data_IF_932655657118
#
_entry.id   IF_932655657118
#
_cell.length_a   1.000
_cell.length_b   1.000
_cell.length_c   1.000
_cell.angle_alpha   90.00
_cell.angle_beta   90.00
_cell.angle_gamma   90.00
#
_symmetry.space_group_name_H-M   'P 1'
#
loop_
_entity.id
_entity.type
_entity.pdbx_description
1 polymer ?
#
# COMPACT_ATOMS: atom_id res chain seq x y z
N UNK A 1 5.87 34.39 -0.17
CA UNK A 1 5.89 32.92 -0.92
C UNK A 1 7.17 32.15 -0.53
N UNK A 2 7.63 31.18 -0.04
CA UNK A 2 8.58 30.37 -0.15
C UNK A 2 8.11 29.03 -0.85
N UNK A 3 9.63 28.89 -1.95
CA UNK A 3 9.38 27.78 -3.36
C UNK A 3 9.53 26.29 -2.13
N UNK A 4 8.30 25.49 -2.81
CA UNK A 4 8.05 24.61 -2.18
C UNK A 4 9.39 23.55 -3.19
N UNK A 5 10.27 22.75 -2.46
CA UNK A 5 11.05 22.09 -3.10
C UNK A 5 10.49 20.57 -3.04
N UNK A 6 10.57 19.88 -4.50
CA UNK A 6 9.98 18.57 -4.56
C UNK A 6 11.42 17.49 -4.70
N UNK A 7 11.04 16.51 -3.87
CA UNK A 7 11.92 15.20 -4.09
C UNK A 7 11.05 14.13 -4.30
N UNK A 8 12.08 13.02 -4.88
CA UNK A 8 11.93 11.96 -5.45
C UNK A 8 12.48 10.92 -4.53
N UNK A 9 11.86 9.92 -3.83
CA UNK A 9 12.57 9.23 -2.43
C UNK A 9 11.98 8.31 -2.83
N UNK A 10 12.89 6.96 -2.70
CA UNK A 10 12.22 5.33 -2.89
C UNK A 10 11.17 5.42 -1.61
N UNK A 11 10.28 4.21 -1.83
CA UNK A 11 9.30 3.84 -1.12
C UNK A 11 9.91 3.06 -0.12
N UNK A 12 9.85 3.01 1.23
CA UNK A 12 10.37 1.55 1.99
C UNK A 12 9.01 1.09 2.16
N UNK A 13 8.99 -0.51 1.78
CA UNK A 13 8.07 -1.41 1.73
C UNK A 13 8.16 -1.93 2.29
N UNK A 14 7.19 -2.80 3.36
CA UNK A 14 7.19 -3.65 4.46
C UNK A 14 6.52 -5.20 4.07
N UNK A 15 5.47 -4.88 3.38
CA UNK A 15 4.97 -5.88 2.61
C UNK A 15 5.21 -5.87 1.01
N UNK A 16 6.02 -6.58 -0.02
CA UNK A 16 5.87 -6.13 -1.17
C UNK A 16 4.70 -6.82 -1.88
N UNK A 17 3.92 -6.65 -3.23
CA UNK A 17 3.03 -7.23 -3.78
C UNK A 17 3.61 -8.57 -4.08
N UNK A 18 3.13 -9.44 -4.36
CA UNK A 18 3.49 -11.11 -4.17
C UNK A 18 3.58 -10.64 -6.05
N UNK A 19 4.85 -12.14 -6.58
CA UNK A 19 4.70 -12.57 -8.16
C UNK A 19 3.72 -13.02 -8.69
N UNK A 20 3.25 -13.60 -8.60
CA UNK A 20 1.87 -14.43 -8.76
C UNK A 20 0.63 -14.37 -8.00
N UNK A 21 -0.47 -13.95 -8.35
CA UNK A 21 -1.89 -14.74 -7.99
C UNK A 21 -2.90 -14.93 -8.74
N UNK A 22 -4.14 -15.74 -7.76
CA UNK A 22 -5.11 -15.85 -8.91
C UNK A 22 -5.99 -15.04 -9.44
N UNK A 23 -6.50 -15.17 -10.51
CA UNK A 23 -7.52 -13.80 -10.95
C UNK A 23 -8.87 -14.12 -9.47
N UNK A 24 -8.98 -12.80 -8.95
CA UNK A 24 -10.17 -12.51 -8.07
C UNK A 24 -9.12 -12.52 -6.56
N UNK A 25 -8.13 -13.06 -6.19
CA UNK A 25 -7.52 -13.17 -4.91
C UNK A 25 -7.59 -11.89 -4.56
N UNK A 26 -7.82 -11.07 -3.29
CA UNK A 26 -7.23 -10.40 -2.66
C UNK A 26 -5.79 -10.32 -2.12
N UNK A 27 -4.99 -9.84 -2.07
CA UNK A 27 -3.80 -9.39 -1.49
C UNK A 27 -3.31 -7.89 -0.70
N UNK A 28 -2.51 -7.93 0.19
CA UNK A 28 -2.35 -6.93 0.69
C UNK A 28 -0.88 -6.40 0.39
N UNK A 29 -0.52 -4.97 0.19
CA UNK A 29 0.66 -4.80 0.06
C UNK A 29 0.92 -3.03 1.38
N UNK A 30 1.96 -3.31 1.74
CA UNK A 30 1.96 -2.58 2.84
C UNK A 30 3.48 -1.41 2.44
N UNK A 31 3.17 -0.36 2.82
CA UNK A 31 4.74 0.74 2.64
C UNK A 31 4.57 1.21 4.39
N UNK A 32 5.86 1.69 4.76
CA UNK A 32 6.08 2.33 5.60
C UNK A 32 6.58 3.69 5.65
N UNK A 33 6.15 4.74 6.30
CA UNK A 33 6.94 6.01 6.60
C UNK A 33 7.20 6.69 7.60
N UNK A 34 8.20 7.29 7.82
CA UNK A 34 8.12 8.17 8.91
C UNK A 34 7.16 8.82 9.85
N UNK A 35 6.94 8.84 11.00
CA UNK A 35 5.46 9.61 11.72
C UNK A 35 5.72 11.00 11.04
N UNK A 36 6.53 11.98 10.63
CA UNK A 36 7.11 13.06 10.68
C UNK A 36 6.26 13.51 9.13
N UNK A 37 5.79 12.16 8.18
CA UNK A 37 5.56 12.42 7.29
C UNK A 37 3.74 12.88 7.24
N UNK A 38 3.16 14.01 6.20
CA UNK A 38 1.87 13.74 6.06
C UNK A 38 1.14 13.76 4.75
N UNK A 39 1.10 12.04 4.30
CA UNK A 39 0.53 11.59 3.52
C UNK A 39 -0.57 12.43 2.26
N UNK A 40 -0.03 12.42 1.16
CA UNK A 40 -1.34 13.47 0.17
C UNK A 40 -2.16 12.61 -0.72
N UNK A 41 -1.37 11.46 -1.68
CA UNK A 41 -1.57 10.55 -2.20
C UNK A 41 -1.09 9.45 -1.68
N UNK A 42 -1.87 7.87 -1.83
CA UNK A 42 -1.33 7.15 -1.60
C UNK A 42 -2.67 6.17 -2.55
N UNK A 43 -2.39 5.64 -3.90
CA UNK A 43 -2.81 5.03 -4.60
C UNK A 43 -1.92 4.04 -4.82
N UNK A 44 -2.42 2.32 -5.49
CA UNK A 44 -1.78 1.71 -6.40
C UNK A 44 -2.59 1.58 -7.90
N UNK A 45 -2.32 1.29 -9.00
CA UNK A 45 -3.03 1.05 -10.05
C UNK A 45 -2.63 0.43 -10.84
N UNK A 46 -3.79 -0.18 -12.29
CA UNK A 46 -2.80 -1.25 -13.62
C UNK A 46 -3.22 -0.54 -14.36
N UNK A 47 -2.30 0.00 -15.13
CA UNK A 47 -2.20 0.52 -16.37
C UNK A 47 -2.85 -0.32 -17.67
N UNK A 48 -3.78 0.16 -18.72
CA UNK A 48 -4.09 -0.91 -19.66
C UNK A 48 -2.80 -0.34 -20.94
N UNK A 49 -2.69 -0.64 -22.00
CA UNK A 49 -2.03 -0.88 -23.05
C UNK A 49 -1.58 0.12 -23.84
N UNK A 50 -2.34 1.14 -23.95
CA UNK A 50 -2.34 2.32 -24.09
C UNK A 50 -1.82 3.53 -22.84
N UNK A 51 -1.69 3.09 -21.48
CA UNK A 51 -1.19 3.73 -20.72
C UNK A 51 -2.28 4.46 -19.80
N UNK A 52 -3.38 4.64 -20.49
CA UNK A 52 -4.48 4.53 -19.15
C UNK A 52 -4.54 3.91 -17.75
N UNK A 53 -5.11 4.54 -17.25
CA UNK A 53 -5.51 3.44 -15.64
C UNK A 53 -6.85 2.86 -16.09
N UNK A 54 -6.53 1.68 -16.04
CA UNK A 54 -7.82 0.41 -15.99
C UNK A 54 -7.86 0.44 -14.76
N UNK A 55 -7.07 -0.02 -13.72
CA UNK A 55 -7.82 -0.45 -12.54
C UNK A 55 -7.40 0.18 -11.23
N UNK A 56 -7.75 1.11 -10.40
CA UNK A 56 -7.60 1.61 -8.94
C UNK A 56 -7.35 1.72 -8.12
N UNK A 57 -6.62 1.23 -6.93
CA UNK A 57 -7.21 1.04 -5.63
C UNK A 57 -6.37 1.77 -4.41
N UNK A 58 -7.37 2.50 -3.65
CA UNK A 58 -6.55 3.33 -2.90
C UNK A 58 -6.47 2.85 -1.42
N UNK A 59 -5.26 3.38 -1.19
CA UNK A 59 -4.26 3.05 0.32
C UNK A 59 -5.09 3.77 1.25
N UNK A 60 -5.02 2.95 2.30
CA UNK A 60 -5.42 3.17 3.61
C UNK A 60 -4.70 3.56 4.69
N UNK A 61 -4.20 4.65 5.82
CA UNK A 61 -3.62 5.09 6.51
C UNK A 61 -3.58 4.36 8.27
N UNK A 62 -2.37 3.82 8.68
CA UNK A 62 -2.62 3.62 9.54
C UNK A 62 -1.54 4.48 10.49
N UNK A 63 -1.67 5.25 11.79
CA UNK A 63 -0.85 4.97 12.72
C UNK A 63 -0.07 4.32 13.77
N UNK A 64 1.16 4.24 13.77
CA UNK A 64 1.54 2.99 14.61
C UNK A 64 2.32 3.80 15.85
N UNK A 65 2.38 3.21 17.25
CA UNK A 65 3.07 3.60 18.23
C UNK A 65 4.39 3.27 17.59
N UNK A 66 5.26 3.86 18.87
CA UNK A 66 7.01 3.21 18.87
C UNK A 66 6.34 1.86 19.50
N UNK A 67 7.40 1.08 19.09
CA UNK A 67 7.22 -0.69 19.39
C UNK A 67 6.59 -1.65 18.48
N UNK A 68 5.82 -0.95 17.81
CA UNK A 68 4.95 -1.64 16.71
C UNK A 68 5.71 -2.11 15.54
N UNK A 69 5.77 -3.10 15.39
CA UNK A 69 6.78 -4.25 14.07
C UNK A 69 8.43 -3.93 14.54
N UNK A 70 8.70 -3.68 15.88
CA UNK A 70 9.93 -3.52 16.52
C UNK A 70 10.57 -1.98 15.91
N UNK A 71 9.64 -1.06 15.81
CA UNK A 71 10.30 0.31 15.09
C UNK A 71 10.30 0.68 16.22
N UNK A 72 11.47 1.28 16.98
CA UNK A 72 11.72 2.29 17.76
C UNK A 72 10.78 3.52 17.99
N UNK A 73 10.97 3.92 16.51
CA UNK A 73 9.98 5.30 16.27
C UNK A 73 8.63 5.08 15.60
N UNK A 74 7.95 6.09 16.38
CA UNK A 74 6.56 5.71 15.86
C UNK A 74 6.47 6.16 14.00
N UNK A 75 5.19 5.29 13.27
CA UNK A 75 5.72 5.26 11.97
C UNK A 75 3.96 5.15 11.56
N UNK A 76 4.02 5.88 10.02
CA UNK A 76 2.60 5.66 9.41
C UNK A 76 2.72 4.48 8.15
N UNK A 77 1.21 3.85 8.33
CA UNK A 77 1.88 2.32 7.31
C UNK A 77 0.54 3.01 6.47
N UNK A 78 1.04 2.66 4.94
CA UNK A 78 0.10 2.14 3.82
C UNK A 78 -0.52 1.16 3.47
N UNK A 79 -1.46 0.66 3.60
CA UNK A 79 -2.09 -0.71 3.34
C UNK A 79 -2.85 0.08 1.86
N UNK A 80 -2.39 -1.09 0.57
CA UNK A 80 -2.81 -1.26 -0.50
C UNK A 80 -3.92 -2.28 -0.51
N UNK A 81 -4.93 -2.92 -0.78
CA UNK A 81 -5.87 -4.22 -0.53
C UNK A 81 -5.96 -4.33 -1.80
N UNK A 82 -5.58 -5.69 -2.42
CA UNK A 82 -5.66 -5.28 -4.14
C UNK A 82 -6.39 -6.35 -4.63
N UNK A 83 -7.38 -6.57 -5.13
CA UNK A 83 -8.12 -7.33 -6.19
C UNK A 83 -8.45 -7.20 -7.50
N UNK A 84 -7.89 -7.98 -8.78
CA UNK A 84 -7.99 -7.79 -9.76
C UNK A 84 -7.94 -8.84 -10.61
N UNK A 85 -9.10 -9.22 -11.76
CA UNK A 85 -9.75 -9.83 -12.33
C UNK A 85 -8.50 -10.18 -13.68
N UNK A 86 -8.24 -9.52 -13.63
CA UNK A 86 -7.25 -9.52 -14.96
C UNK A 86 -5.94 -10.34 -15.26
N UNK A 87 -5.88 -11.25 -16.49
CA UNK A 87 -4.96 -11.85 -16.48
C UNK A 87 -4.02 -11.86 -17.19
N UNK A 88 -2.64 -12.73 -16.82
CA UNK A 88 -1.35 -12.71 -17.68
C UNK A 88 -0.30 -11.55 -16.90
N UNK A 89 0.74 -10.86 -17.18
CA UNK A 89 1.29 -10.82 -16.73
C UNK A 89 1.31 -9.03 -16.56
N UNK A 90 0.80 -8.15 -15.57
CA UNK A 90 0.66 -7.41 -15.19
C UNK A 90 1.69 -6.15 -14.70
N UNK A 91 1.53 -4.52 -15.03
CA UNK A 91 2.21 -3.99 -14.22
C UNK A 91 1.38 -3.02 -13.11
N UNK A 92 1.97 -2.99 -11.75
CA UNK A 92 1.03 -2.94 -10.66
C UNK A 92 2.32 -1.74 -10.46
N UNK A 93 1.63 -0.35 -11.04
CA UNK A 93 1.96 0.86 -9.78
C UNK A 93 1.49 1.59 -8.58
N UNK A 94 2.30 1.83 -7.92
CA UNK A 94 2.02 2.67 -6.88
C UNK A 94 2.65 4.06 -6.85
N UNK A 95 1.66 4.71 -6.70
CA UNK A 95 1.93 6.71 -6.24
C UNK A 95 1.92 6.68 -4.88
N UNK A 96 3.11 7.49 -4.27
CA UNK A 96 2.91 8.07 -3.00
C UNK A 96 2.94 9.85 -2.88
N UNK A 97 2.76 10.64 -2.08
CA UNK A 97 3.10 11.75 -2.06
C UNK A 97 2.89 12.12 -0.55
N UNK A 98 4.11 12.60 0.21
CA UNK A 98 3.55 12.91 1.18
C UNK A 98 4.31 14.45 1.82
N UNK A 99 3.88 15.30 2.29
CA UNK A 99 4.48 16.53 2.96
C UNK A 99 5.53 16.08 4.37
N UNK A 100 6.62 16.39 4.05
CA UNK A 100 7.57 16.56 5.16
C UNK A 100 8.05 18.34 5.70
N UNK A 101 7.50 18.93 6.53
CA UNK A 101 7.37 20.13 6.64
C UNK A 101 7.08 21.08 5.43
N UNK A 102 8.26 21.92 4.97
CA UNK A 102 7.74 22.47 3.53
C UNK A 102 8.21 22.10 1.87
N UNK A 103 8.66 20.33 2.55
CA UNK A 103 9.10 19.90 1.17
C UNK A 103 7.69 18.88 0.85
N UNK A 104 7.50 19.01 -0.07
CA UNK A 104 6.73 18.03 -1.03
C UNK A 104 7.88 16.64 -1.73
N UNK A 105 7.20 15.13 -0.97
CA UNK A 105 7.98 14.18 -1.29
C UNK A 105 6.98 13.50 -2.12
N UNK A 106 7.48 12.80 -2.66
CA UNK A 106 6.89 11.47 -3.65
C UNK A 106 7.54 10.51 -3.84
N UNK A 107 7.10 9.14 -4.26
CA UNK A 107 7.84 7.62 -4.36
C UNK A 107 7.01 7.29 -5.79
N UNK A 108 7.15 7.00 -6.83
CA UNK A 108 6.53 6.05 -8.06
C UNK A 108 7.32 4.84 -8.03
N UNK A 109 7.07 3.41 -7.70
CA UNK A 109 7.53 2.32 -7.97
C UNK A 109 6.42 1.48 -8.80
N UNK A 110 6.95 0.45 -9.66
CA UNK A 110 6.32 -0.51 -10.47
C UNK A 110 7.13 -1.96 -10.27
N UNK A 111 5.42 -2.60 -9.86
CA UNK A 111 5.70 -4.48 -9.66
C UNK A 111 5.57 -4.87 -10.43
N UNK A 112 6.29 -5.84 -11.32
CA UNK A 112 5.38 -7.17 -11.93
C UNK A 112 4.55 -7.76 -11.03
N UNK A 113 3.31 -8.58 -11.47
CA UNK A 113 2.78 -9.43 -11.16
C UNK A 113 2.14 -10.22 -12.01
N UNK A 114 2.22 -11.47 -12.31
CA UNK A 114 1.52 -12.72 -12.56
C UNK A 114 0.59 -13.14 -12.17
N UNK A 115 -0.76 -12.83 -13.24
CA UNK A 115 -2.23 -13.57 -12.94
C UNK A 115 -2.23 -14.66 -13.42
N UNK A 116 -2.25 -15.88 -13.20
CA UNK A 116 -3.11 -17.13 -13.30
C UNK A 116 -3.92 -17.98 -12.48
N UNK A 117 -4.93 -18.85 -13.51
CA UNK A 117 -5.24 -19.79 -12.70
C UNK A 117 -4.61 -21.08 -11.88
N UNK A 118 -2.92 -21.13 -12.60
CA UNK A 118 -2.51 -22.52 -12.18
C UNK A 118 -1.74 -22.21 -11.36
N UNK A 119 -1.88 -21.22 -10.61
CA UNK A 119 -1.43 -20.64 -9.06
C UNK A 119 -1.70 -21.11 -8.27
N UNK A 120 -1.03 -22.43 -6.41
CA UNK A 120 -1.40 -22.92 -5.97
C UNK A 120 -2.25 -21.76 -5.04
N UNK A 121 -0.88 -20.97 -4.87
CA UNK A 121 -1.44 -20.20 -3.41
C UNK A 121 -0.31 -18.78 -3.51
N UNK A 122 -0.96 -17.39 -2.69
CA UNK A 122 -0.28 -16.83 -3.01
C UNK A 122 0.94 -16.36 -2.05
N UNK A 123 2.32 -16.27 -2.61
CA UNK A 123 3.42 -16.05 -2.04
C UNK A 123 3.93 -14.63 -1.81
N UNK A 124 3.99 -14.25 -0.59
CA UNK A 124 4.23 -12.47 0.01
C UNK A 124 5.87 -12.92 0.10
N UNK A 125 6.65 -11.97 -0.55
CA UNK A 125 7.86 -11.17 0.12
C UNK A 125 8.14 -10.00 1.18
N UNK A 126 8.61 -10.24 1.87
CA UNK A 126 8.64 -9.79 3.42
C UNK A 126 9.97 -9.96 4.29
N UNK A 127 10.38 -8.69 4.49
CA UNK A 127 12.02 -8.56 4.89
C UNK A 127 11.42 -8.99 6.74
N UNK A 128 10.09 -9.16 7.42
CA UNK A 128 10.00 -9.90 8.44
C UNK A 128 9.11 -10.29 8.60
N UNK A 129 9.53 -11.96 8.83
CA UNK A 129 8.34 -12.96 9.30
C UNK A 129 7.13 -12.72 10.06
N UNK A 130 7.22 -11.64 10.65
CA UNK A 130 6.18 -12.11 11.96
C UNK A 130 4.96 -10.63 11.50
N UNK A 131 5.16 -10.12 10.30
CA UNK A 131 4.42 -9.50 9.92
C UNK A 131 2.97 -9.93 9.07
N UNK A 132 3.45 -11.51 8.55
CA UNK A 132 1.64 -12.10 8.12
C UNK A 132 0.68 -12.03 9.31
N UNK A 133 0.83 -11.56 10.43
CA UNK A 133 -0.31 -11.63 11.60
C UNK A 133 -0.83 -10.25 11.21
N UNK A 134 -0.25 -8.71 10.52
CA UNK A 134 -1.40 -7.84 10.24
C UNK A 134 -1.94 -8.23 8.99
N UNK A 135 -1.71 -9.65 8.59
CA UNK A 135 -2.57 -10.17 6.81
C UNK A 135 -4.02 -10.80 7.73
N UNK A 136 -4.14 -10.74 8.81
CA UNK A 136 -5.09 -11.33 9.53
C UNK A 136 -6.65 -10.21 9.75
N UNK A 137 -7.48 -11.13 9.21
CA UNK A 137 -8.50 -9.61 9.44
C UNK A 137 -9.04 -9.63 10.94
N UNK A 138 -8.73 -10.15 11.89
CA UNK A 138 -8.97 -10.15 13.37
C UNK A 138 -8.16 -8.73 14.18
N UNK A 139 -7.10 -8.28 12.71
CA UNK A 139 -6.47 -6.95 13.12
C UNK A 139 -7.13 -6.01 12.62
N UNK A 140 -7.61 -6.03 11.62
CA UNK A 140 -8.66 -5.05 11.07
C UNK A 140 -9.90 -4.22 12.50
N UNK A 141 -9.57 -3.29 12.59
CA UNK A 141 -10.77 -2.62 13.63
C UNK A 141 -11.81 -2.68 12.65
N UNK A 142 -12.81 -3.13 13.15
CA UNK A 142 -13.97 -3.24 12.04
C UNK A 142 -14.97 -2.26 12.68
N UNK A 143 -14.73 -1.04 13.03
CA UNK A 143 -15.34 -0.08 13.11
C UNK A 143 -16.91 0.02 12.41
N UNK A 144 -17.33 -0.48 12.36
CA UNK A 144 -18.91 -0.61 11.55
C UNK A 144 -19.04 0.91 11.22
N UNK A 145 -19.79 0.94 9.77
CA UNK A 145 -19.88 2.23 9.19
C UNK A 145 -21.64 2.88 10.34
N UNK A 146 -22.14 1.64 11.16
CA UNK A 146 -23.32 1.73 11.68
C UNK A 146 -22.27 3.09 13.58
N UNK A 147 -21.07 2.84 13.66
CA UNK A 147 -21.03 3.77 15.06
C UNK A 147 -20.36 4.94 14.46
N UNK A 148 -20.51 5.44 12.92
CA UNK A 148 -20.21 6.79 12.45
C UNK A 148 -21.58 7.75 12.46
N UNK A 149 -22.81 6.62 12.25
CA UNK A 149 -24.45 6.87 12.16
C UNK A 149 -24.91 7.58 13.84
N UNK A 150 -24.60 7.43 14.40
CA UNK A 150 -24.55 7.49 16.08
C UNK A 150 -24.17 8.94 16.60
N UNK A 151 -23.79 9.70 15.66
CA UNK A 151 -22.79 10.84 16.09
C UNK A 151 -23.38 12.48 15.28
N UNK A 152 -24.24 11.63 14.43
CA UNK A 152 -25.08 12.65 13.47
C UNK A 152 -26.03 12.99 14.06
#
# INVERSE_FOLDING_TARGET
>A
MGDISVYEIPIDWIILPPLAAKPGSLFTVVAQFEFAALPQIYEAYIPDRLGSVSERFPGKLRHAKPGFNNNVNPAIYVYFNICTQQKGKLELKFRLTWRWGRHLCGGLETFDINISQDIAEIEYRTDDQDLLALLDPDHYDPTPIELMNERA
#
